data_IF_534279611396
#
_entry.id   IF_534279611396
#
_cell.length_a   1.000
_cell.length_b   1.000
_cell.length_c   1.000
_cell.angle_alpha   90.00
_cell.angle_beta   90.00
_cell.angle_gamma   90.00
#
_symmetry.space_group_name_H-M   'P 1'
#
loop_
_entity.id
_entity.type
_entity.pdbx_description
1 polymer ?
#
# COMPACT_ATOMS: atom_id res chain seq x y z
N UNK A 1 -15.72 2.64 -92.03
CA UNK A 1 -14.87 1.40 -91.23
C UNK A 1 -15.00 1.97 -89.49
N UNK A 2 -15.98 0.94 -88.83
CA UNK A 2 -15.66 1.67 -87.38
C UNK A 2 -14.92 0.63 -86.70
N UNK A 3 -13.60 1.07 -85.61
CA UNK A 3 -13.24 -0.05 -85.22
C UNK A 3 -13.90 0.18 -83.99
N UNK A 4 -13.86 -1.41 -83.07
CA UNK A 4 -14.74 -1.55 -81.99
C UNK A 4 -13.61 -1.66 -81.22
N UNK A 5 -13.89 -1.46 -80.22
CA UNK A 5 -12.30 -1.28 -78.81
C UNK A 5 -13.48 -2.08 -78.26
N UNK A 6 -12.80 -3.66 -77.51
CA UNK A 6 -13.18 -4.73 -76.33
C UNK A 6 -12.23 -4.26 -75.24
N UNK A 7 -12.99 -3.81 -74.51
CA UNK A 7 -12.30 -3.24 -72.70
C UNK A 7 -11.98 -4.61 -72.07
N UNK A 8 -11.21 -5.03 -71.89
CA UNK A 8 -11.24 -5.96 -70.99
C UNK A 8 -11.16 -6.15 -69.60
N UNK A 9 -12.60 -6.23 -68.94
CA UNK A 9 -12.42 -6.12 -67.08
C UNK A 9 -11.73 -7.13 -66.81
N UNK A 10 -10.67 -6.85 -66.32
CA UNK A 10 -9.76 -8.06 -65.41
C UNK A 10 -10.95 -7.19 -63.91
N UNK A 11 -11.87 -8.44 -63.66
CA UNK A 11 -11.98 -8.74 -62.12
C UNK A 11 -11.21 -9.69 -61.10
N UNK A 12 -10.38 -8.47 -60.62
CA UNK A 12 -9.37 -8.94 -59.08
C UNK A 12 -10.26 -9.45 -58.12
N UNK A 13 -10.64 -10.72 -58.24
CA UNK A 13 -11.15 -11.37 -56.93
C UNK A 13 -9.61 -11.02 -55.78
N UNK A 14 -10.69 -10.20 -54.93
CA UNK A 14 -9.59 -10.66 -53.44
C UNK A 14 -9.69 -11.42 -52.40
N UNK A 15 -9.06 -12.67 -52.41
CA UNK A 15 -9.56 -13.65 -51.74
C UNK A 15 -9.26 -13.43 -50.15
N UNK A 16 -10.44 -13.10 -49.57
CA UNK A 16 -10.02 -12.79 -47.99
C UNK A 16 -10.01 -14.39 -47.56
N UNK A 17 -8.58 -14.59 -47.08
CA UNK A 17 -8.08 -15.26 -46.17
C UNK A 17 -8.39 -14.86 -45.02
N UNK A 18 -9.38 -15.51 -44.29
CA UNK A 18 -9.81 -15.42 -42.95
C UNK A 18 -9.22 -16.01 -42.29
N UNK A 19 -7.51 -15.31 -41.44
CA UNK A 19 -7.27 -15.74 -40.65
C UNK A 19 -7.86 -16.48 -39.49
N UNK A 20 -7.72 -17.50 -38.29
CA UNK A 20 -8.51 -18.06 -37.71
C UNK A 20 -8.14 -16.86 -36.70
N UNK A 21 -8.72 -15.91 -36.12
CA UNK A 21 -8.68 -15.04 -34.86
C UNK A 21 -9.17 -16.16 -34.43
N UNK A 22 -7.52 -16.54 -33.68
CA UNK A 22 -7.94 -17.39 -32.04
C UNK A 22 -8.60 -16.11 -30.83
N UNK A 23 -9.61 -16.46 -30.82
CA UNK A 23 -10.24 -15.67 -29.31
C UNK A 23 -9.56 -16.54 -28.28
N UNK A 24 -8.49 -15.86 -27.88
CA UNK A 24 -8.17 -16.28 -26.62
C UNK A 24 -9.48 -16.39 -25.82
N UNK A 25 -10.12 -17.47 -25.11
CA UNK A 25 -10.72 -17.62 -24.59
C UNK A 25 -10.06 -16.86 -23.37
N UNK A 26 -10.88 -15.76 -22.97
CA UNK A 26 -11.11 -14.62 -21.75
C UNK A 26 -10.87 -16.02 -20.56
N UNK A 27 -9.97 -16.73 -20.00
CA UNK A 27 -9.88 -17.58 -19.37
C UNK A 27 -10.44 -16.70 -17.96
N UNK A 28 -11.01 -17.41 -17.03
CA UNK A 28 -12.18 -16.02 -16.36
C UNK A 28 -10.76 -15.36 -15.17
N UNK A 29 -11.05 -13.81 -15.75
CA UNK A 29 -10.01 -13.15 -15.48
C UNK A 29 -10.18 -13.17 -13.98
N UNK A 30 -9.60 -13.21 -12.86
CA UNK A 30 -9.55 -13.29 -11.29
C UNK A 30 -10.45 -12.20 -10.73
N UNK A 31 -11.54 -12.81 -10.45
CA UNK A 31 -12.54 -11.76 -10.09
C UNK A 31 -12.01 -10.76 -8.95
N UNK A 32 -11.03 -11.00 -8.84
CA UNK A 32 -10.19 -10.24 -7.64
C UNK A 32 -8.25 -10.55 -7.46
N UNK A 33 -7.62 -9.43 -7.42
CA UNK A 33 -6.73 -8.97 -6.98
C UNK A 33 -5.89 -8.57 -6.00
N UNK A 34 -4.79 -8.86 -5.48
CA UNK A 34 -4.12 -8.23 -4.45
C UNK A 34 -2.74 -8.10 -4.24
N UNK A 35 -1.93 -6.93 -3.96
CA UNK A 35 -0.26 -7.37 -4.31
C UNK A 35 -0.01 -6.17 -2.91
N UNK A 36 0.88 -6.49 -2.06
CA UNK A 36 1.12 -6.08 -1.07
C UNK A 36 3.32 -5.87 -0.93
N UNK A 37 3.61 -4.82 -0.40
CA UNK A 37 4.76 -4.71 0.44
C UNK A 37 5.35 -4.31 1.19
N UNK A 38 6.41 -5.00 1.86
CA UNK A 38 7.07 -5.04 3.32
C UNK A 38 8.54 -3.48 3.40
N UNK A 39 7.88 -2.81 2.60
CA UNK A 39 9.16 -1.84 2.30
C UNK A 39 10.64 -2.05 1.38
N UNK A 40 11.13 -0.90 0.78
CA UNK A 40 12.49 -0.74 0.44
C UNK A 40 13.52 -1.12 0.77
N UNK A 41 13.55 -1.11 1.98
CA UNK A 41 15.07 -1.42 2.78
C UNK A 41 15.58 -3.24 2.86
N UNK A 42 14.52 -4.13 2.34
CA UNK A 42 15.15 -5.06 2.27
C UNK A 42 16.26 -5.88 0.94
N UNK A 43 16.04 -4.86 -0.37
CA UNK A 43 16.23 -5.35 -1.29
C UNK A 43 18.15 -5.66 -1.45
N UNK A 44 18.69 -4.96 -0.82
CA UNK A 44 20.21 -4.86 -0.95
C UNK A 44 20.63 -6.52 -0.49
N UNK A 45 20.69 -6.91 -1.13
CA UNK A 45 21.74 -8.49 -0.51
C UNK A 45 22.68 -8.76 0.40
N UNK A 46 21.93 -7.85 1.41
CA UNK A 46 22.77 -7.45 3.21
C UNK A 46 22.19 -8.49 3.52
N UNK A 47 20.91 -9.10 3.33
CA UNK A 47 20.09 -10.26 4.24
C UNK A 47 20.47 -11.70 4.36
N UNK A 48 20.67 -11.91 5.38
CA UNK A 48 21.04 -13.83 4.99
C UNK A 48 19.66 -14.13 4.40
N UNK A 49 20.03 -15.89 4.21
CA UNK A 49 18.82 -16.54 3.31
C UNK A 49 17.26 -16.73 4.76
N UNK A 50 18.34 -16.86 6.17
CA UNK A 50 17.17 -17.24 7.23
C UNK A 50 16.68 -16.20 7.42
N UNK A 51 17.32 -14.45 7.89
CA UNK A 51 16.56 -13.59 8.20
C UNK A 51 15.20 -13.50 6.69
N UNK A 52 15.64 -13.44 5.56
CA UNK A 52 14.62 -12.94 4.26
C UNK A 52 13.30 -14.32 4.02
N UNK A 53 13.72 -15.73 4.75
CA UNK A 53 12.27 -16.65 4.80
C UNK A 53 11.71 -15.47 6.11
N UNK A 54 11.99 -15.35 6.91
CA UNK A 54 11.39 -14.68 8.35
C UNK A 54 10.25 -13.53 7.57
N UNK A 55 10.97 -12.54 6.86
CA UNK A 55 10.23 -11.55 6.18
C UNK A 55 9.12 -12.46 5.45
N UNK A 56 9.83 -12.95 4.40
CA UNK A 56 9.04 -13.82 3.05
C UNK A 56 7.70 -14.65 3.97
N UNK A 57 8.19 -15.53 5.03
CA UNK A 57 6.89 -15.98 5.68
C UNK A 57 5.89 -14.72 6.15
N UNK A 58 5.68 -13.88 7.03
CA UNK A 58 5.02 -12.81 7.18
C UNK A 58 4.34 -11.82 6.24
N UNK A 59 4.91 -12.06 5.14
CA UNK A 59 4.53 -10.79 3.89
C UNK A 59 3.51 -12.14 3.41
N UNK A 60 3.71 -13.54 3.13
CA UNK A 60 2.93 -15.02 2.58
C UNK A 60 1.35 -14.58 3.87
N UNK A 61 1.75 -14.54 4.82
CA UNK A 61 1.07 -14.90 6.03
C UNK A 61 0.07 -13.15 5.76
N UNK A 62 0.26 -12.42 5.64
CA UNK A 62 -0.34 -11.36 5.25
C UNK A 62 -1.41 -11.21 3.71
N UNK A 63 -0.16 -12.08 3.07
CA UNK A 63 -1.22 -11.80 1.76
C UNK A 63 -2.38 -12.92 1.92
N UNK A 64 -2.37 -14.35 2.70
CA UNK A 64 -3.42 -14.99 2.62
C UNK A 64 -4.59 -14.42 3.21
N UNK A 65 -4.28 -13.30 4.51
CA UNK A 65 -5.60 -13.06 5.09
C UNK A 65 -5.76 -11.97 3.89
N UNK A 66 -5.36 -11.19 3.03
CA UNK A 66 -6.01 -10.69 1.89
C UNK A 66 -7.33 -11.50 0.74
N UNK A 67 -6.34 -12.46 0.67
CA UNK A 67 -6.64 -13.58 -0.42
C UNK A 67 -7.99 -13.94 0.42
N UNK A 68 -8.38 -14.48 1.44
CA UNK A 68 -9.10 -15.07 2.14
C UNK A 68 -10.38 -14.02 2.33
N UNK A 69 -10.05 -12.84 2.39
CA UNK A 69 -11.58 -11.72 2.97
C UNK A 69 -11.99 -11.73 1.08
N UNK A 70 -10.87 -11.22 0.03
CA UNK A 70 -11.61 -11.04 -0.91
C UNK A 70 -12.45 -12.57 -1.59
N UNK A 71 -11.42 -13.37 -1.24
CA UNK A 71 -11.80 -15.04 -2.08
C UNK A 71 -13.78 -15.19 -1.21
N UNK A 72 -14.22 -14.32 -0.55
CA UNK A 72 -15.29 -14.42 0.35
C UNK A 72 -16.18 -13.02 -0.11
N UNK A 73 -15.61 -12.29 -1.06
CA UNK A 73 -16.62 -11.50 -1.49
C UNK A 73 -16.19 -10.30 -0.75
N UNK A 74 -15.26 -10.09 0.45
CA UNK A 74 -15.91 -8.52 1.28
C UNK A 74 -14.65 -7.65 0.16
N UNK A 75 -14.98 -6.11 0.59
CA UNK A 75 -14.37 -4.88 -0.46
C UNK A 75 -12.77 -5.18 -0.35
N UNK A 76 -12.69 -4.81 -1.33
CA UNK A 76 -10.95 -4.49 -1.25
C UNK A 76 -10.57 -3.19 -0.20
N UNK A 77 -11.58 -2.09 0.35
CA UNK A 77 -11.35 -1.92 1.08
C UNK A 77 -10.87 -2.80 2.55
N UNK A 78 -11.46 -3.71 2.93
CA UNK A 78 -11.25 -4.01 4.13
C UNK A 78 -10.39 -5.12 3.86
N UNK A 79 -9.94 -5.66 2.75
CA UNK A 79 -8.54 -6.18 2.66
C UNK A 79 -7.41 -5.79 2.61
N UNK A 80 -7.37 -4.42 2.00
CA UNK A 80 -5.94 -3.72 2.40
C UNK A 80 -6.02 -3.26 3.75
N UNK A 81 -7.17 -3.02 4.35
CA UNK A 81 -6.77 -2.23 5.74
C UNK A 81 -6.35 -3.77 6.08
N UNK A 82 -7.07 -4.55 6.49
CA UNK A 82 -6.61 -5.63 7.50
C UNK A 82 -5.23 -6.15 7.04
N UNK A 83 -4.97 -6.37 6.14
CA UNK A 83 -3.62 -6.76 5.69
C UNK A 83 -2.48 -5.70 6.17
N UNK A 84 -2.76 -4.32 5.75
CA UNK A 84 -1.75 -2.93 6.27
C UNK A 84 -1.55 -3.62 7.96
N UNK A 85 -3.04 -3.89 9.11
CA UNK A 85 -3.17 -3.80 10.39
C UNK A 85 -2.01 -4.98 10.56
N UNK A 86 -2.18 -5.97 9.97
CA UNK A 86 -1.16 -7.46 10.25
C UNK A 86 0.21 -6.62 10.04
N UNK A 87 0.87 -6.19 9.12
CA UNK A 87 2.03 -5.89 9.08
C UNK A 87 2.26 -4.64 10.17
N UNK A 88 1.32 -3.63 10.20
CA UNK A 88 1.96 -2.67 11.53
C UNK A 88 1.60 -3.36 13.33
N UNK A 89 1.12 -4.36 13.31
CA UNK A 89 1.55 -5.55 14.17
C UNK A 89 2.53 -6.42 14.62
N UNK A 90 3.27 -6.85 13.02
CA UNK A 90 4.31 -7.50 13.07
C UNK A 90 5.41 -6.48 13.19
N UNK A 91 6.73 -6.94 14.03
CA UNK A 91 7.70 -6.04 14.32
C UNK A 91 8.78 -6.22 13.85
N UNK A 92 8.92 -6.35 12.61
CA UNK A 92 9.63 -6.53 11.87
C UNK A 92 9.99 -5.49 10.55
N UNK A 93 8.66 -4.92 10.44
CA UNK A 93 7.96 -4.08 9.14
C UNK A 93 8.60 -2.94 9.87
N UNK A 94 8.86 -1.37 9.13
CA UNK A 94 9.07 0.37 9.70
C UNK A 94 7.60 0.50 9.70
N UNK A 95 6.42 -0.03 10.28
CA UNK A 95 5.07 0.65 10.54
C UNK A 95 4.64 -0.20 11.94
N UNK A 96 3.78 1.03 12.57
CA UNK A 96 3.00 -0.12 14.28
C UNK A 96 4.36 0.39 15.13
N UNK A 97 3.85 -1.62 15.33
CA UNK A 97 4.97 -1.86 16.06
C UNK A 97 6.09 -2.41 15.51
N UNK A 98 7.33 -1.67 15.65
CA UNK A 98 8.63 -2.13 15.00
C UNK A 98 8.85 -0.72 14.26
N UNK A 99 8.06 0.15 14.08
CA UNK A 99 8.32 1.63 13.28
C UNK A 99 9.91 1.84 13.63
N UNK A 100 10.78 3.25 12.94
CA UNK A 100 11.41 3.54 13.40
C UNK A 100 11.01 4.66 14.39
N UNK A 101 12.62 5.14 15.10
CA UNK A 101 12.28 6.33 16.03
C UNK A 101 13.25 7.23 15.24
N UNK A 102 12.30 8.47 15.67
CA UNK A 102 12.56 10.20 15.71
C UNK A 102 14.18 10.10 15.93
N UNK A 103 14.64 11.39 15.63
CA UNK A 103 16.43 11.81 16.25
C UNK A 103 16.13 12.34 17.76
N UNK A 104 15.12 12.44 18.66
CA UNK A 104 14.47 12.49 19.85
C UNK A 104 14.17 11.18 20.25
N UNK A 105 14.28 9.75 19.87
CA UNK A 105 14.10 8.52 20.40
C UNK A 105 12.60 8.59 20.67
N UNK A 106 11.72 9.04 19.76
CA UNK A 106 9.96 8.72 20.08
C UNK A 106 9.61 8.01 18.57
N UNK A 107 8.34 7.91 18.24
CA UNK A 107 8.02 7.09 17.75
C UNK A 107 7.03 8.08 17.11
N UNK A 108 6.45 8.37 15.57
CA UNK A 108 5.55 8.35 15.00
C UNK A 108 5.24 8.31 13.76
N UNK A 109 3.57 7.60 13.86
CA UNK A 109 3.65 7.05 12.90
C UNK A 109 2.79 8.00 11.67
N UNK A 110 2.48 7.57 10.31
CA UNK A 110 2.00 7.69 9.47
C UNK A 110 1.12 6.82 8.56
N UNK A 111 0.05 7.22 8.14
CA UNK A 111 -0.85 6.21 7.48
C UNK A 111 -1.47 6.66 6.30
N UNK A 112 -2.36 6.03 5.52
CA UNK A 112 -3.52 6.58 4.80
C UNK A 112 -3.96 5.22 4.02
N UNK A 113 -5.18 5.57 3.35
CA UNK A 113 -6.29 4.72 2.88
C UNK A 113 -6.74 5.82 1.89
N UNK A 114 -7.64 4.73 0.85
CA UNK A 114 -8.11 5.17 -0.01
C UNK A 114 -8.91 4.14 -0.78
N UNK A 115 -10.47 4.70 -0.79
CA UNK A 115 -11.38 4.06 -1.46
C UNK A 115 -11.52 4.47 -3.46
N UNK A 116 -11.42 3.45 -4.25
CA UNK A 116 -11.32 3.56 -5.60
C UNK A 116 -12.59 3.96 -6.03
N UNK A 117 -13.58 3.11 -5.54
CA UNK A 117 -15.00 3.78 -6.20
C UNK A 117 -15.17 5.02 -6.00
N UNK A 118 -15.29 5.61 -4.95
CA UNK A 118 -15.89 7.37 -4.75
C UNK A 118 -14.48 8.17 -4.58
N UNK A 119 -13.23 7.44 -4.19
CA UNK A 119 -11.90 8.87 -4.07
C UNK A 119 -12.66 9.16 -2.78
N UNK A 120 -12.95 8.57 -2.01
CA UNK A 120 -12.70 8.86 -0.42
C UNK A 120 -11.48 8.40 -0.17
N UNK A 121 -10.51 9.30 0.80
CA UNK A 121 -9.73 9.01 1.36
C UNK A 121 -9.55 9.52 3.25
N UNK A 122 -8.64 8.24 3.63
CA UNK A 122 -8.67 9.10 5.01
C UNK A 122 -6.79 8.98 5.02
N UNK A 123 -6.39 9.56 6.06
CA UNK A 123 -4.45 9.84 6.30
C UNK A 123 -4.39 10.48 7.72
N UNK A 124 -3.30 9.93 8.38
CA UNK A 124 -2.91 10.36 9.77
C UNK A 124 -1.57 10.39 9.75
N UNK A 125 -0.99 11.55 9.82
CA UNK A 125 0.67 11.97 10.79
C UNK A 125 0.65 12.13 11.85
N UNK A 126 1.85 11.79 12.39
CA UNK A 126 2.74 12.01 13.61
C UNK A 126 2.06 11.52 14.97
N UNK A 127 1.44 10.10 14.64
CA UNK A 127 0.34 9.45 15.64
C UNK A 127 1.78 9.42 16.63
N UNK A 128 1.84 9.61 18.03
CA UNK A 128 2.57 8.43 18.85
C UNK A 128 1.97 7.24 19.62
N UNK A 129 0.62 7.18 19.75
CA UNK A 129 -0.19 6.55 20.84
C UNK A 129 -1.13 5.47 20.18
N UNK A 130 -1.48 5.43 19.31
CA UNK A 130 -2.33 4.85 18.48
C UNK A 130 -1.76 3.45 17.65
N UNK A 131 -2.67 2.33 18.11
CA UNK A 131 -1.76 1.18 17.61
C UNK A 131 -1.55 0.54 16.13
N UNK A 132 -2.84 1.02 15.46
CA UNK A 132 -3.30 0.65 14.23
C UNK A 132 -3.49 1.57 13.61
N UNK A 133 -2.45 2.86 13.48
CA UNK A 133 -2.60 4.20 12.23
C UNK A 133 -3.64 4.17 10.86
N UNK A 134 -3.11 2.20 10.38
CA UNK A 134 -4.33 2.34 8.99
C UNK A 134 -5.96 2.48 9.31
N UNK A 135 -6.38 1.87 10.39
CA UNK A 135 -7.81 1.97 10.98
C UNK A 135 -8.14 3.11 11.29
N UNK A 136 -7.21 4.46 12.02
CA UNK A 136 -7.68 5.41 11.93
C UNK A 136 -7.74 6.61 11.39
N UNK A 137 -6.67 6.14 10.11
CA UNK A 137 -6.69 6.86 8.53
C UNK A 137 -9.13 6.25 7.78
N UNK A 138 -8.84 5.25 8.23
CA UNK A 138 -9.77 4.97 7.46
C UNK A 138 -11.49 5.56 8.68
N UNK A 139 -11.11 5.90 9.83
CA UNK A 139 -12.14 6.57 10.64
C UNK A 139 -12.01 7.90 10.15
N UNK A 140 -10.84 8.66 10.08
CA UNK A 140 -11.08 9.70 9.08
C UNK A 140 -11.90 10.08 7.93
N UNK A 141 -11.79 8.89 7.33
CA UNK A 141 -12.52 8.88 5.75
C UNK A 141 -13.70 8.88 5.86
N UNK A 142 -14.40 7.99 6.60
CA UNK A 142 -15.87 7.11 6.91
C UNK A 142 -16.68 8.45 7.86
N UNK A 143 -15.92 8.75 9.33
CA UNK A 143 -16.40 9.57 9.97
C UNK A 143 -16.22 11.18 9.62
N UNK A 144 -15.65 11.57 8.61
CA UNK A 144 -15.57 13.04 9.28
C UNK A 144 -15.40 13.47 7.79
N UNK A 145 -15.53 14.83 7.54
CA UNK A 145 -15.40 15.46 6.18
C UNK A 145 -13.54 15.76 5.70
N UNK A 146 -12.96 15.16 6.48
CA UNK A 146 -11.60 15.71 6.75
C UNK A 146 -10.71 14.47 5.62
N UNK A 147 -9.94 14.77 5.07
CA UNK A 147 -9.01 14.08 4.27
C UNK A 147 -7.64 13.69 5.15
N UNK A 148 -7.09 14.20 6.44
CA UNK A 148 -6.16 14.30 6.91
C UNK A 148 -6.36 14.84 8.61
N UNK A 149 -6.07 13.99 8.85
CA UNK A 149 -5.66 14.61 10.70
C UNK A 149 -4.03 14.36 11.00
N UNK A 150 -3.91 15.04 12.01
CA UNK A 150 -2.47 15.16 12.49
C UNK A 150 -2.26 15.43 14.05
N UNK A 151 -1.04 14.71 14.25
CA UNK A 151 -0.45 14.99 16.03
C UNK A 151 -1.63 14.68 16.88
N UNK A 152 -1.59 15.35 18.03
CA UNK A 152 -2.63 15.29 19.09
C UNK A 152 -4.19 15.18 18.80
N UNK A 153 -3.93 16.09 17.58
CA UNK A 153 -5.47 16.24 17.34
C UNK A 153 -6.18 14.62 17.02
N UNK A 154 -5.30 13.62 15.80
CA UNK A 154 -5.57 12.77 15.14
C UNK A 154 -5.98 11.76 16.71
N UNK A 155 -4.77 11.45 17.65
CA UNK A 155 -4.80 10.74 18.66
C UNK A 155 -6.00 10.55 19.22
N UNK A 156 -6.49 12.19 19.36
CA UNK A 156 -7.65 12.35 19.87
C UNK A 156 -9.09 11.90 19.35
N UNK A 157 -9.36 12.01 18.20
CA UNK A 157 -10.20 11.45 17.29
C UNK A 157 -10.11 9.70 17.50
N UNK A 158 -8.79 9.23 17.11
CA UNK A 158 -8.86 7.91 17.70
C UNK A 158 -9.39 7.18 18.76
N UNK A 159 -8.76 7.81 19.99
CA UNK A 159 -9.40 7.53 20.86
C UNK A 159 -11.11 7.68 21.22
N UNK A 160 -11.43 8.93 20.96
CA UNK A 160 -12.77 9.08 21.03
C UNK A 160 -13.91 7.89 20.08
N UNK A 161 -13.02 7.19 18.87
CA UNK A 161 -13.81 6.72 18.36
C UNK A 161 -13.34 4.82 18.18
N UNK A 162 -12.45 4.70 19.28
CA UNK A 162 -12.61 3.67 19.69
C UNK A 162 -11.10 2.95 19.22
N UNK A 163 -10.53 3.67 18.99
CA UNK A 163 -8.91 2.94 18.22
C UNK A 163 -8.63 2.69 19.52
N UNK A 164 -7.16 1.19 19.53
CA UNK A 164 -6.70 0.79 20.60
C UNK A 164 -5.64 1.68 21.01
N UNK A 165 -5.28 2.11 21.75
CA UNK A 165 -4.51 3.35 22.38
C UNK A 165 -3.41 2.68 23.22
N UNK A 166 -1.92 3.14 23.05
CA UNK A 166 -0.75 2.07 23.62
C UNK A 166 0.00 3.21 24.02
N UNK A 167 1.23 3.06 25.13
CA UNK A 167 2.37 4.17 25.31
C UNK A 167 3.35 4.19 23.83
N UNK A 168 4.01 5.03 23.86
CA UNK A 168 4.34 5.26 22.79
C UNK A 168 5.96 4.07 22.69
N UNK A 169 6.60 3.48 24.01
CA UNK A 169 7.71 2.49 23.88
C UNK A 169 6.40 1.06 23.27
N UNK A 170 5.32 1.01 23.32
CA UNK A 170 4.75 -0.22 22.78
C UNK A 170 5.53 -0.59 21.24
N UNK A 171 5.85 0.55 19.95
CA UNK A 171 6.50 0.73 18.99
C UNK A 171 7.92 -0.19 18.78
N UNK A 172 8.65 -0.14 19.96
CA UNK A 172 9.88 0.02 19.79
C UNK A 172 10.35 -1.67 19.93
N UNK A 173 11.22 -1.46 19.46
CA UNK A 173 12.12 -2.87 19.34
C UNK A 173 13.34 -2.85 19.66
N UNK A 174 14.16 -3.77 20.04
CA UNK A 174 15.73 -3.77 20.04
C UNK A 174 16.54 -3.34 18.64
N UNK A 175 16.00 -4.22 17.93
CA UNK A 175 16.37 -3.61 16.57
C UNK A 175 16.46 -2.07 16.10
N UNK A 176 15.12 -1.73 16.13
CA UNK A 176 15.22 -0.11 16.15
C UNK A 176 16.26 0.73 16.93
N UNK A 177 15.76 0.29 18.27
CA UNK A 177 17.20 0.97 19.39
C UNK A 177 18.05 1.20 18.79
N UNK A 178 18.49 0.02 18.90
CA UNK A 178 20.03 -0.48 18.04
C UNK A 178 20.61 0.40 16.25
N UNK A 179 19.44 0.18 15.83
CA UNK A 179 19.47 1.11 14.86
C UNK A 179 19.97 2.57 14.82
N UNK A 180 18.78 3.02 15.54
CA UNK A 180 18.98 4.64 16.05
C UNK A 180 19.94 5.17 16.67
N UNK A 181 20.49 4.64 17.62
CA UNK A 181 21.76 4.93 18.35
C UNK A 181 23.01 4.94 16.87
N UNK A 182 23.36 4.31 16.25
CA UNK A 182 23.82 3.62 15.15
C UNK A 182 23.90 4.83 14.06
N UNK A 183 22.88 5.35 14.06
CA UNK A 183 22.98 6.94 13.56
C UNK A 183 23.42 7.61 14.11
N UNK A 184 22.74 7.81 15.29
CA UNK A 184 23.19 9.24 15.99
C UNK A 184 24.72 9.21 16.32
N UNK A 185 25.90 8.01 16.57
CA UNK A 185 26.42 8.07 17.32
C UNK A 185 27.94 7.99 15.61
N UNK A 186 27.28 7.20 14.81
CA UNK A 186 28.56 7.61 13.46
C UNK A 186 28.15 8.28 12.67
N UNK A 187 27.11 9.14 12.98
CA UNK A 187 26.49 10.19 11.49
C UNK A 187 26.38 9.88 10.42
N UNK A 188 25.84 8.70 10.42
CA UNK A 188 25.76 7.63 9.05
C UNK A 188 24.15 8.54 8.56
N UNK A 189 24.14 8.03 7.13
CA UNK A 189 23.20 8.83 6.54
C UNK A 189 21.85 7.99 6.62
N UNK A 190 20.90 8.35 7.35
CA UNK A 190 19.44 7.64 7.44
C UNK A 190 19.01 6.90 6.69
N UNK A 191 19.28 5.47 6.58
CA UNK A 191 18.64 4.51 5.15
C UNK A 191 17.40 4.35 5.41
N UNK A 192 17.18 4.69 3.84
CA UNK A 192 15.64 4.88 3.34
C UNK A 192 14.65 3.02 4.62
N UNK A 193 13.94 3.16 4.78
CA UNK A 193 13.90 1.64 5.57
C UNK A 193 11.73 2.06 5.72
N UNK A 194 11.82 1.30 4.95
CA UNK A 194 10.69 0.19 4.54
C UNK A 194 9.11 0.45 5.17
N UNK A 195 8.07 1.24 3.96
CA UNK A 195 6.96 1.51 4.45
C UNK A 195 6.21 0.20 3.80
N UNK A 196 5.05 -0.24 4.52
CA UNK A 196 4.02 -1.19 4.40
C UNK A 196 2.95 -0.83 3.89
N UNK A 197 2.53 -1.73 2.52
CA UNK A 197 1.47 -1.70 2.07
C UNK A 197 0.93 -2.50 1.35
N UNK A 198 -0.40 -2.40 0.56
CA UNK A 198 -1.24 -2.96 0.05
C UNK A 198 -1.87 -2.29 -1.01
N UNK A 199 -2.50 -2.89 -2.05
CA UNK A 199 -3.21 -2.69 -3.10
C UNK A 199 -4.33 -4.03 -3.34
N UNK A 200 -5.68 -3.86 -3.24
CA UNK A 200 -6.56 -4.47 -4.13
C UNK A 200 -7.49 -4.64 -5.26
N UNK A 201 -7.99 -5.41 -5.70
CA UNK A 201 -9.20 -5.33 -6.89
C UNK A 201 -10.08 -6.46 -5.77
N UNK A 202 -11.27 -6.18 -5.69
CA UNK A 202 -12.57 -6.93 -5.64
C UNK A 202 -13.68 -7.60 -6.22
N UNK A 203 -14.27 -8.79 -5.84
CA UNK A 203 -14.98 -8.82 -7.43
C UNK A 203 -16.29 -8.17 -7.55
N UNK A 204 -16.39 -7.10 -7.39
CA UNK A 204 -17.49 -5.41 -8.04
C UNK A 204 -16.28 -4.49 -8.86
N UNK A 205 -14.82 -5.02 -8.68
CA UNK A 205 -14.48 -4.26 -9.76
C UNK A 205 -13.94 -2.78 -8.82
N UNK A 206 -13.73 -2.86 -7.83
CA UNK A 206 -13.63 -1.68 -6.55
C UNK A 206 -11.71 -2.25 -6.54
N UNK A 207 -11.56 -0.78 -6.42
CA UNK A 207 -9.86 -0.78 -5.99
C UNK A 207 -9.37 -0.14 -4.63
N UNK A 208 -8.80 -0.08 -4.03
CA UNK A 208 -8.73 0.12 -2.59
C UNK A 208 -6.81 -0.18 -2.63
N UNK A 209 -6.52 0.57 -1.98
CA UNK A 209 -4.78 1.19 -1.00
C UNK A 209 -4.54 1.59 0.21
N UNK A 210 -3.52 1.14 0.75
CA UNK A 210 -3.62 1.54 2.08
C UNK A 210 -2.01 1.48 2.26
N UNK A 211 -1.36 2.14 2.71
CA UNK A 211 -0.08 2.30 3.18
C UNK A 211 -0.33 2.95 4.43
N UNK A 212 1.23 2.25 5.33
CA UNK A 212 1.84 3.00 6.77
C UNK A 212 3.60 2.53 7.02
N UNK A 213 3.72 3.87 7.91
CA UNK A 213 5.15 3.93 7.83
C UNK A 213 5.65 4.70 9.31
N UNK A 214 6.50 4.49 10.14
CA UNK A 214 7.27 5.21 10.98
C UNK A 214 8.38 6.31 10.18
N UNK A 215 8.30 6.04 8.83
CA UNK A 215 8.79 7.40 8.39
C UNK A 215 11.07 6.38 8.26
N UNK A 216 11.63 7.99 8.12
CA UNK A 216 13.15 7.71 8.24
C UNK A 216 13.09 7.59 9.54
N UNK A 217 14.44 6.27 9.74
CA UNK A 217 14.86 6.48 10.98
C UNK A 217 16.01 7.49 11.36
N UNK A 218 15.67 7.87 12.82
CA UNK A 218 16.46 9.51 12.81
C UNK A 218 16.13 10.53 12.35
N UNK A 219 14.87 10.53 11.86
CA UNK A 219 13.65 11.69 11.20
C UNK A 219 13.68 12.67 12.26
N UNK A 220 13.97 14.09 11.71
CA UNK A 220 13.69 15.20 13.00
C UNK A 220 12.07 14.69 13.30
N UNK A 221 11.09 15.34 14.42
CA UNK A 221 9.85 15.15 14.87
C UNK A 221 8.98 16.01 14.13
N UNK A 222 8.22 15.43 13.47
CA UNK A 222 7.01 16.56 12.85
C UNK A 222 7.53 16.07 11.60
N UNK A 223 8.30 15.21 10.82
CA UNK A 223 8.43 15.56 9.46
C UNK A 223 7.80 14.26 9.20
N UNK A 224 6.92 14.63 8.34
CA UNK A 224 6.05 13.74 7.42
C UNK A 224 6.43 13.28 5.85
N UNK A 225 6.80 11.87 5.47
CA UNK A 225 6.64 11.50 4.34
C UNK A 225 6.06 11.79 3.27
N UNK A 226 5.51 10.85 2.10
CA UNK A 226 4.45 10.90 1.37
C UNK A 226 3.80 9.80 1.60
N UNK A 227 3.54 8.91 2.48
CA UNK A 227 2.25 7.72 3.09
C UNK A 227 1.10 8.54 3.36
N UNK A 228 1.10 9.92 4.50
CA UNK A 228 0.02 10.31 4.18
C UNK A 228 -0.61 11.23 3.45
N UNK A 229 0.35 11.59 2.41
CA UNK A 229 -0.14 12.70 1.32
C UNK A 229 -0.89 11.90 0.23
N UNK A 230 -2.28 12.13 0.06
CA UNK A 230 -2.66 11.12 -1.14
C UNK A 230 -2.50 11.62 -2.16
N UNK A 231 -2.22 10.63 -3.14
CA UNK A 231 -1.62 11.05 -4.58
C UNK A 231 -0.12 11.02 -5.01
N UNK A 232 0.68 10.72 -3.79
CA UNK A 232 1.82 10.76 -3.28
C UNK A 232 2.48 9.57 -3.15
N UNK A 233 2.04 8.54 -2.31
CA UNK A 233 2.12 7.24 -0.91
C UNK A 233 1.22 6.53 -1.21
N UNK A 234 -0.39 7.07 -1.16
CA UNK A 234 -1.18 6.46 -1.30
C UNK A 234 -2.30 6.91 -2.76
N UNK A 235 -2.96 6.09 -3.48
CA UNK A 235 -3.82 6.33 -4.24
C UNK A 235 -5.04 5.13 -4.37
N UNK A 236 -5.74 4.99 -4.85
CA UNK A 236 -6.81 4.43 -5.71
C UNK A 236 -7.55 5.43 -6.19
N UNK A 237 -8.00 4.61 -7.53
CA UNK A 237 -9.23 5.30 -8.62
C UNK A 237 -9.38 3.81 -9.50
N UNK A 238 -10.42 3.22 -9.26
CA UNK A 238 -11.67 2.61 -10.47
C UNK A 238 -10.71 2.74 -11.76
N UNK A 239 -11.36 4.28 -12.15
CA UNK A 239 -10.81 4.69 -13.82
C UNK A 239 -9.63 4.40 -14.13
N UNK A 240 -8.63 4.23 -13.23
CA UNK A 240 -7.29 4.17 -13.45
C UNK A 240 -5.79 3.14 -12.60
N UNK A 241 -6.07 3.15 -11.11
CA UNK A 241 -4.78 2.47 -11.02
C UNK A 241 -5.26 2.59 -9.51
N UNK A 242 -4.83 1.38 -8.54
CA UNK A 242 -4.73 1.26 -7.10
C UNK A 242 -2.81 1.56 -6.76
N UNK A 243 -2.25 2.50 -6.07
CA UNK A 243 -0.70 2.62 -5.70
C UNK A 243 -0.92 2.64 -3.97
N UNK A 244 0.41 1.80 -3.56
CA UNK A 244 1.05 1.86 -2.31
C UNK A 244 2.49 1.98 -2.62
N UNK A 245 2.76 3.30 -2.17
CA UNK A 245 4.38 3.82 -2.44
C UNK A 245 5.02 3.34 -1.30
N UNK A 246 6.87 3.03 -1.73
CA UNK A 246 7.46 3.47 -0.17
C UNK A 246 9.08 3.86 -1.26
N UNK A 247 10.24 4.48 -0.65
CA UNK A 247 11.19 4.82 -1.05
C UNK A 247 12.32 5.62 0.09
#
# INVERSE_FOLDING_TARGET
>A
MRKLHYCLLVTAGLLFIGLPTYAQSAGDAPQWAIALHGGAGGASGSQTPERRAIYEAHLAEALNIGKELLSRGLSALDAVEAVVRYLEDCPLFNAGHGAVLTSDGRHELDAAIMDGSNLMAGAVAGLTDVKNPVSTARMVMEKTPHVLLIGTGASTFAKEHGAEIVENNYFTTPARLEQVRRIMEQREEASPMGTVGCVALDMEGNLAAATSTGGMSGKMWGRVGDVPVIGAGTYANNETVAISGTG
#
